data_IF_797507479162
#
_entry.id   IF_797507479162
#
_cell.length_a   1.000
_cell.length_b   1.000
_cell.length_c   1.000
_cell.angle_alpha   90.00
_cell.angle_beta   90.00
_cell.angle_gamma   90.00
#
_symmetry.space_group_name_H-M   'P 1'
#
loop_
_entity.id
_entity.type
_entity.pdbx_description
1 polymer ?
#
# COMPACT_ATOMS: atom_id res chain seq x y z
N UNK A 1 0.22 -25.03 -24.87
CA UNK A 1 0.42 -24.92 -23.38
C UNK A 1 0.58 -23.72 -22.86
N UNK A 2 -0.45 -22.73 -22.45
CA UNK A 2 -0.58 -21.56 -21.60
C UNK A 2 -0.16 -22.08 -20.39
N UNK A 3 0.62 -21.16 -19.64
CA UNK A 3 0.46 -21.38 -18.47
C UNK A 3 -0.20 -20.98 -17.78
N UNK A 4 -1.38 -21.85 -16.88
CA UNK A 4 -2.06 -21.27 -16.39
C UNK A 4 -1.29 -20.17 -14.95
N UNK A 5 -2.12 -19.21 -15.87
CA UNK A 5 -2.01 -18.12 -14.86
C UNK A 5 -2.99 -17.74 -13.55
N UNK A 6 -2.29 -18.92 -12.55
CA UNK A 6 -2.80 -19.13 -11.21
C UNK A 6 -3.53 -17.59 -10.65
N UNK A 7 -4.98 -17.57 -10.56
CA UNK A 7 -5.26 -16.94 -9.56
C UNK A 7 -5.33 -16.55 -8.51
N UNK A 8 -4.35 -15.52 -8.18
CA UNK A 8 -3.85 -15.19 -7.09
C UNK A 8 -4.96 -15.47 -5.81
N UNK A 9 -4.86 -16.34 -4.77
CA UNK A 9 -5.13 -16.78 -3.57
C UNK A 9 -5.86 -15.77 -3.07
N UNK A 10 -7.15 -15.31 -2.19
CA UNK A 10 -7.67 -14.35 -1.71
C UNK A 10 -6.24 -13.71 -0.57
N UNK A 11 -6.31 -12.56 -0.53
CA UNK A 11 -5.64 -12.14 1.01
C UNK A 11 -6.45 -12.21 2.23
N UNK A 12 -6.14 -12.55 3.81
CA UNK A 12 -6.56 -12.85 4.48
C UNK A 12 -6.21 -12.09 5.62
N UNK A 13 -7.14 -11.65 6.46
CA UNK A 13 -6.40 -10.81 8.07
C UNK A 13 -5.43 -11.86 8.79
N UNK A 14 -4.68 -10.89 8.95
CA UNK A 14 -3.55 -11.44 10.00
C UNK A 14 -1.67 -11.95 8.43
N UNK A 15 -2.53 -12.01 7.56
CA UNK A 15 -1.34 -12.04 6.72
C UNK A 15 -0.29 -11.13 6.23
N UNK A 16 0.91 -11.35 5.97
CA UNK A 16 1.79 -10.08 5.97
C UNK A 16 2.49 -10.14 4.69
N UNK A 17 2.48 -9.07 4.11
CA UNK A 17 3.07 -8.78 2.89
C UNK A 17 4.09 -8.01 2.82
N UNK A 18 5.27 -8.19 2.23
CA UNK A 18 5.86 -7.01 2.54
C UNK A 18 6.55 -6.11 1.29
N UNK A 19 6.27 -4.92 1.96
CA UNK A 19 6.60 -3.78 1.16
C UNK A 19 7.82 -3.54 0.27
N UNK A 20 8.39 -3.69 -0.64
CA UNK A 20 10.00 -3.58 -1.33
C UNK A 20 9.70 -2.19 -2.31
N UNK A 21 10.88 -1.96 -2.52
CA UNK A 21 11.55 -0.46 -3.28
C UNK A 21 11.59 -1.60 -5.00
N UNK A 22 11.85 -0.36 -5.81
CA UNK A 22 12.04 -1.35 -7.08
C UNK A 22 13.28 -1.97 -7.23
N UNK A 23 13.76 -1.44 -6.42
CA UNK A 23 15.40 -2.09 -6.63
C UNK A 23 15.58 -3.35 -5.57
N UNK A 24 14.25 -3.53 -4.79
CA UNK A 24 14.02 -4.90 -3.90
C UNK A 24 14.30 -4.86 -2.50
N UNK A 25 14.63 -3.59 -2.64
CA UNK A 25 15.07 -3.21 -0.84
C UNK A 25 13.35 -3.49 0.04
N UNK A 26 13.32 -4.11 1.39
CA UNK A 26 12.43 -4.04 1.83
C UNK A 26 12.41 -2.95 2.87
N UNK A 27 11.41 -2.22 2.81
CA UNK A 27 10.73 -1.58 3.63
C UNK A 27 9.39 -1.69 4.25
N UNK A 28 9.40 -2.63 4.54
CA UNK A 28 8.02 -2.88 5.92
C UNK A 28 7.24 -4.09 5.40
N UNK A 29 6.69 -4.48 6.17
CA UNK A 29 5.39 -5.35 6.11
C UNK A 29 4.11 -4.59 6.22
N UNK A 30 3.09 -5.02 5.59
CA UNK A 30 2.05 -5.10 5.70
C UNK A 30 1.03 -6.12 6.37
N UNK A 31 1.03 -6.02 7.46
CA UNK A 31 -0.35 -6.99 8.00
C UNK A 31 -1.58 -6.50 8.44
N UNK A 32 -2.20 -7.81 7.18
CA UNK A 32 -3.89 -7.32 6.49
C UNK A 32 -4.60 -7.08 8.15
N UNK A 33 -5.12 -6.34 8.38
CA UNK A 33 -5.78 -5.91 9.74
C UNK A 33 -7.69 -6.58 8.94
N UNK A 34 -8.22 -5.86 7.92
CA UNK A 34 -9.49 -5.66 7.40
C UNK A 34 -8.98 -5.53 5.90
N UNK A 35 -10.34 -6.71 5.29
CA UNK A 35 -10.90 -6.41 4.24
C UNK A 35 -11.95 -5.69 3.89
N UNK A 36 -11.56 -4.64 2.76
CA UNK A 36 -12.74 -3.60 2.42
C UNK A 36 -13.18 -4.27 0.99
N UNK A 37 -14.19 -3.78 0.47
CA UNK A 37 -14.55 -3.62 -0.93
C UNK A 37 -13.51 -3.65 -1.92
N UNK A 38 -12.83 -2.82 -1.74
CA UNK A 38 -11.85 -2.43 -2.68
C UNK A 38 -10.24 -1.98 -2.15
N UNK A 39 -10.35 -2.13 -0.88
CA UNK A 39 -9.22 -1.94 -0.11
C UNK A 39 -8.42 -2.63 1.30
N UNK A 40 -7.62 -2.93 1.60
CA UNK A 40 -7.54 -3.50 2.88
C UNK A 40 -7.11 -2.36 3.73
N UNK A 41 -6.91 -2.75 4.78
CA UNK A 41 -6.32 -1.98 5.99
C UNK A 41 -5.49 -2.63 6.59
N UNK A 42 -4.18 -2.23 7.17
CA UNK A 42 -3.02 -2.92 7.80
C UNK A 42 -2.39 -2.16 8.05
N UNK A 43 -1.41 -2.92 9.15
CA UNK A 43 -0.34 -2.90 9.88
C UNK A 43 0.49 -2.62 9.39
N UNK A 44 1.33 -1.08 9.45
CA UNK A 44 2.36 -1.50 8.72
C UNK A 44 3.78 -1.33 10.21
N UNK A 45 4.73 -2.13 9.61
CA UNK A 45 6.31 -2.53 10.98
C UNK A 45 7.18 -1.76 9.45
N UNK A 46 7.44 -0.71 9.47
CA UNK A 46 8.45 -0.22 8.99
C UNK A 46 9.48 -1.19 9.38
N UNK A 47 11.19 -1.30 7.73
CA UNK A 47 12.16 -2.20 8.36
C UNK A 47 13.05 -0.58 8.17
N UNK A 48 14.22 -1.10 8.70
CA UNK A 48 15.21 0.41 8.57
C UNK A 48 15.53 0.93 7.69
N UNK A 49 15.22 0.39 6.23
CA UNK A 49 15.34 0.70 4.85
C UNK A 49 14.38 1.75 4.35
N UNK A 50 13.17 1.92 5.40
CA UNK A 50 11.92 2.83 4.85
C UNK A 50 12.37 4.54 5.87
N UNK A 51 13.34 4.17 6.69
CA UNK A 51 13.90 5.50 7.36
C UNK A 51 14.04 6.68 6.11
N UNK A 52 14.90 5.96 5.26
CA UNK A 52 15.47 7.12 4.26
C UNK A 52 14.61 7.91 3.49
N UNK A 53 13.45 7.24 3.39
CA UNK A 53 12.07 7.35 2.62
C UNK A 53 11.25 8.10 3.37
N UNK A 54 11.09 7.92 4.65
CA UNK A 54 9.99 8.50 5.31
C UNK A 54 9.71 9.65 5.32
N UNK A 55 9.97 10.96 5.35
CA UNK A 55 9.76 12.07 4.92
C UNK A 55 8.86 12.17 3.69
N UNK A 56 8.88 11.49 2.61
CA UNK A 56 8.30 11.29 1.28
C UNK A 56 7.13 10.76 1.64
N UNK A 57 7.15 9.73 2.17
CA UNK A 57 5.27 9.18 2.51
C UNK A 57 4.83 10.39 3.56
N UNK A 58 5.29 10.73 4.49
CA UNK A 58 4.65 11.68 5.30
C UNK A 58 4.24 13.10 4.70
N UNK A 59 5.10 13.55 3.57
CA UNK A 59 5.01 14.51 2.61
C UNK A 59 3.53 14.57 2.07
N UNK A 60 3.74 13.29 1.59
CA UNK A 60 2.64 12.78 0.51
C UNK A 60 1.37 12.64 1.12
N UNK A 61 0.92 11.82 2.22
CA UNK A 61 -0.02 12.28 3.18
C UNK A 61 -0.49 13.57 3.50
N UNK A 62 0.67 14.65 4.05
CA UNK A 62 0.16 15.86 4.26
C UNK A 62 -0.23 16.55 3.29
N UNK A 63 0.18 16.18 2.22
CA UNK A 63 -0.51 17.22 1.07
C UNK A 63 -1.53 16.50 0.03
N UNK A 64 -2.12 15.03 1.15
CA UNK A 64 -3.58 14.55 0.68
C UNK A 64 -4.31 15.52 1.44
N UNK A 65 -3.54 15.54 2.20
CA UNK A 65 -4.79 15.80 3.68
C UNK A 65 -5.19 17.45 3.46
N UNK A 66 -3.85 18.44 3.05
CA UNK A 66 -4.22 19.56 2.12
C UNK A 66 -5.07 19.88 1.33
N UNK A 67 -5.04 18.77 -0.10
CA UNK A 67 -5.68 18.60 -0.96
C UNK A 67 -7.23 18.45 -0.80
N UNK A 68 -7.65 17.67 0.34
CA UNK A 68 -9.21 17.67 0.73
C UNK A 68 -9.84 19.15 1.19
N UNK A 69 -8.90 20.16 1.55
CA UNK A 69 -9.49 21.67 1.68
C UNK A 69 -8.83 22.68 1.16
N UNK A 70 -7.78 22.18 0.68
CA UNK A 70 -7.44 23.16 -0.50
C UNK A 70 -7.15 22.94 -1.92
N UNK A 71 -7.83 23.14 -2.91
CA UNK A 71 -7.75 22.94 -4.20
C UNK A 71 -7.10 23.89 -5.32
N UNK A 72 -6.47 24.89 -4.72
CA UNK A 72 -5.56 25.69 -5.15
C UNK A 72 -4.47 24.52 -5.93
N UNK A 73 -4.17 25.49 -7.76
CA UNK A 73 -3.60 25.11 -8.94
C UNK A 73 -1.99 24.60 -8.05
N UNK A 74 -1.73 25.32 -7.02
CA UNK A 74 -0.39 25.11 -6.12
C UNK A 74 -0.09 24.44 -5.64
N UNK A 75 -1.17 23.87 -4.81
CA UNK A 75 -1.18 22.78 -3.96
C UNK A 75 -1.50 21.43 -4.99
N UNK A 76 -2.22 21.32 -5.99
CA UNK A 76 -1.90 20.19 -6.70
C UNK A 76 -0.68 20.15 -7.29
N UNK A 77 -0.17 20.92 -7.86
CA UNK A 77 1.45 20.92 -8.50
C UNK A 77 2.27 20.35 -7.31
N UNK A 78 2.33 20.63 -6.63
CA UNK A 78 3.37 20.50 -5.00
C UNK A 78 2.62 19.04 -5.03
N UNK A 79 1.76 18.04 -5.05
CA UNK A 79 0.95 16.83 -4.58
C UNK A 79 1.62 16.15 -6.00
N UNK A 80 1.39 16.20 -7.29
CA UNK A 80 1.97 15.63 -8.26
C UNK A 80 3.79 15.51 -8.36
N UNK A 81 4.42 16.49 -7.82
CA UNK A 81 5.11 16.67 -7.86
C UNK A 81 6.14 14.96 -6.88
N UNK A 82 5.09 15.27 -5.63
CA UNK A 82 6.13 14.41 -4.90
C UNK A 82 5.17 13.05 -4.95
N UNK A 83 4.40 13.04 -5.49
CA UNK A 83 3.91 11.59 -5.43
C UNK A 83 4.34 10.85 -7.07
N UNK A 84 4.75 11.92 -7.69
CA UNK A 84 5.67 11.65 -8.88
C UNK A 84 6.98 11.05 -8.60
N UNK A 85 7.53 11.46 -7.13
CA UNK A 85 8.72 11.40 -6.79
C UNK A 85 8.39 9.70 -5.81
N UNK A 86 7.27 9.26 -5.44
CA UNK A 86 6.68 8.37 -4.45
C UNK A 86 6.79 6.86 -5.58
N UNK A 87 6.06 7.43 -6.83
CA UNK A 87 5.88 6.54 -7.66
C UNK A 87 7.12 6.60 -8.55
N UNK A 88 8.47 6.81 -8.34
CA UNK A 88 9.72 6.43 -9.36
C UNK A 88 10.48 5.93 -8.36
N UNK A 89 9.88 5.44 -6.48
CA UNK A 89 10.09 4.29 -5.75
C UNK A 89 10.41 2.75 -6.82
N UNK A 90 9.39 2.71 -7.48
CA UNK A 90 8.56 1.70 -7.93
C UNK A 90 8.35 1.03 -7.14
N UNK A 91 7.78 0.76 -6.41
CA UNK A 91 7.43 -0.12 -5.33
C UNK A 91 6.43 -1.12 -5.61
N UNK A 92 6.86 -2.34 -4.63
CA UNK A 92 6.18 -3.48 -5.04
C UNK A 92 6.26 -4.11 -3.59
N UNK A 93 4.98 -5.04 -3.89
CA UNK A 93 4.52 -5.78 -2.71
C UNK A 93 4.40 -7.41 -3.21
N UNK A 94 5.09 -8.35 -2.48
CA UNK A 94 5.61 -9.80 -2.35
C UNK A 94 4.89 -10.30 -1.34
N UNK A 95 3.74 -11.44 -1.61
CA UNK A 95 3.76 -12.40 -0.53
C UNK A 95 4.21 -13.08 -0.50
N UNK A 96 4.19 -13.65 0.94
CA UNK A 96 4.65 -15.25 1.90
C UNK A 96 4.14 -16.02 1.17
N UNK A 97 4.99 -17.16 0.56
CA UNK A 97 4.17 -18.36 -0.55
C UNK A 97 3.84 -17.82 -1.75
N UNK A 98 4.33 -16.67 -2.63
CA UNK A 98 4.52 -16.25 -3.91
C UNK A 98 3.60 -15.01 -4.20
N UNK A 99 3.90 -14.55 -5.40
CA UNK A 99 2.70 -13.05 -5.91
C UNK A 99 3.40 -12.03 -5.74
N UNK A 100 3.64 -11.28 -6.63
CA UNK A 100 4.15 -9.58 -6.78
C UNK A 100 2.77 -8.88 -7.48
N UNK A 101 2.55 -8.16 -6.47
CA UNK A 101 1.52 -6.99 -6.99
C UNK A 101 2.17 -5.62 -7.11
N UNK A 102 2.59 -5.53 -8.52
CA UNK A 102 3.04 -3.90 -8.64
C UNK A 102 1.72 -2.91 -8.93
N UNK A 103 0.70 -3.26 -8.88
CA UNK A 103 0.02 -2.04 -9.58
C UNK A 103 -1.26 -1.95 -8.44
N UNK A 104 -0.99 -0.98 -7.38
CA UNK A 104 -1.33 -0.57 -6.22
C UNK A 104 -1.43 0.61 -5.91
N UNK A 105 -2.51 1.37 -4.98
CA UNK A 105 -2.20 2.59 -4.67
C UNK A 105 -2.05 2.39 -3.21
N UNK A 106 -0.77 3.23 -2.28
CA UNK A 106 -0.85 2.80 -1.02
C UNK A 106 -0.97 4.30 -0.62
N UNK A 107 -1.42 4.09 0.93
CA UNK A 107 -0.97 5.12 1.81
C UNK A 107 -0.49 4.54 3.22
N UNK A 108 0.36 5.36 3.61
CA UNK A 108 1.06 4.61 5.41
C UNK A 108 0.88 6.10 5.68
N UNK A 109 -0.29 6.19 6.58
CA UNK A 109 0.14 6.89 7.70
C UNK A 109 0.93 6.47 9.34
N UNK A 110 1.83 7.38 9.58
CA UNK A 110 2.77 7.29 10.73
C UNK A 110 2.20 7.87 12.23
N UNK A 111 1.72 8.32 11.62
CA UNK A 111 1.02 9.40 13.22
C UNK A 111 -0.10 9.46 13.74
N UNK A 112 -1.00 8.16 13.00
CA UNK A 112 -2.42 7.72 13.78
C UNK A 112 -2.34 7.82 15.00
N UNK A 113 -3.57 7.59 15.60
CA UNK A 113 -4.30 7.21 17.25
C UNK A 113 -4.41 5.70 16.64
N UNK A 114 -2.80 4.92 17.33
CA UNK A 114 -2.92 3.43 17.06
C UNK A 114 -1.70 2.59 16.50
N UNK A 115 -0.91 3.85 16.37
CA UNK A 115 0.78 3.52 15.48
C UNK A 115 0.52 3.26 14.18
N UNK A 116 1.67 3.18 13.03
CA UNK A 116 2.17 3.33 11.60
C UNK A 116 1.00 2.24 11.16
N UNK A 117 0.55 2.57 10.00
CA UNK A 117 -1.13 2.10 9.82
C UNK A 117 -0.61 2.29 7.99
N UNK A 118 -1.65 1.37 7.21
CA UNK A 118 -1.46 1.71 5.90
C UNK A 118 -2.73 1.39 5.45
N UNK A 119 -3.70 2.08 4.16
CA UNK A 119 -3.90 1.84 2.89
C UNK A 119 -3.84 1.13 2.07
N UNK A 120 -4.38 0.46 1.58
CA UNK A 120 -3.39 -0.48 0.55
C UNK A 120 -4.54 -0.96 -0.53
N UNK A 121 -5.05 -0.26 -1.73
CA UNK A 121 -6.07 -0.69 -2.78
C UNK A 121 -5.00 -1.49 -3.75
N UNK A 122 -5.22 -2.73 -4.55
CA UNK A 122 -4.99 -3.60 -5.55
C UNK A 122 -5.52 -2.47 -6.62
N UNK A 123 -4.81 -2.36 -7.92
CA UNK A 123 -5.85 -1.77 -9.10
C UNK A 123 -5.91 -2.72 -10.20
N UNK A 124 -5.63 -3.28 -10.11
CA UNK A 124 -6.45 -4.82 -10.17
C UNK A 124 -6.53 -5.11 -9.64
N UNK A 125 -7.94 -6.61 -9.98
CA UNK A 125 -8.67 -6.99 -8.60
C UNK A 125 -8.40 -8.43 -8.54
N UNK A 126 -7.70 -7.95 -6.94
CA UNK A 126 -7.48 -9.63 -6.27
C UNK A 126 -8.37 -9.98 -6.11
N UNK A 127 -9.00 -11.27 -6.28
CA UNK A 127 -9.72 -12.48 -5.50
C UNK A 127 -10.12 -12.06 -4.25
N UNK A 128 -10.69 -11.54 -3.54
CA UNK A 128 -11.29 -11.69 -2.25
C UNK A 128 -12.28 -13.09 -1.94
N UNK A 129 -11.88 -13.94 -1.23
CA UNK A 129 -13.03 -14.83 -0.55
C UNK A 129 -13.93 -14.44 0.41
N UNK A 130 -15.15 -14.36 -0.08
CA UNK A 130 -16.28 -14.09 0.82
C UNK A 130 -16.18 -14.86 1.98
N UNK A 131 -16.23 -14.31 2.97
CA UNK A 131 -16.28 -14.64 4.51
C UNK A 131 -17.45 -15.34 4.71
N UNK A 132 -17.18 -16.94 4.57
CA UNK A 132 -18.66 -17.75 4.78
C UNK A 132 -19.14 -16.79 6.50
N UNK A 133 -20.89 -16.08 5.91
CA UNK A 133 -21.52 -15.66 7.34
C UNK A 133 -21.65 -17.35 8.23
N UNK A 134 -21.42 -17.43 8.94
CA UNK A 134 -22.40 -18.66 9.80
C UNK A 134 -23.73 -18.47 9.83
N UNK A 135 -24.54 -19.23 9.47
CA UNK A 135 -25.80 -19.68 9.33
C UNK A 135 -26.49 -19.96 10.71
#
# INVERSE_FOLDING_TARGET
>A
MTPEQAVPAPWRPGESVLLLSGAGLPLGHLIVLELRPFAFRCAFEPLPAYETYRALFEEDNRLAEELAHDRSPEAFARAEAVQAEVQGLGLVLRREGGGLCRDFLLGIDLLGVGGPSADLRPLTPVSVSPLEEPA
#
